data_IF_333308956307
#
_entry.id   IF_333308956307
#
_cell.length_a   1.000
_cell.length_b   1.000
_cell.length_c   1.000
_cell.angle_alpha   90.00
_cell.angle_beta   90.00
_cell.angle_gamma   90.00
#
_symmetry.space_group_name_H-M   'P 1'
#
loop_
_entity.id
_entity.type
_entity.pdbx_description
1 polymer ?
#
# COMPACT_ATOMS: atom_id res chain seq x y z
N UNK A 1 -11.27 22.50 13.21
CA UNK A 1 -10.11 21.83 14.04
C UNK A 1 -10.38 21.30 15.25
N UNK A 2 -10.12 20.31 15.76
CA UNK A 2 -10.14 19.38 16.82
C UNK A 2 -9.14 20.06 18.07
N UNK A 3 -9.50 20.24 19.11
CA UNK A 3 -8.08 20.73 20.01
C UNK A 3 -8.47 18.96 21.21
N UNK A 4 -7.26 19.13 21.76
CA UNK A 4 -7.12 17.95 22.86
C UNK A 4 -6.52 19.01 24.63
N UNK A 5 -6.95 18.90 25.24
CA UNK A 5 -6.77 19.67 26.35
C UNK A 5 -5.92 17.84 27.27
N UNK A 6 -5.46 18.37 27.55
CA UNK A 6 -4.49 17.23 28.77
C UNK A 6 -3.58 17.90 30.25
N UNK A 7 -4.30 17.22 30.93
CA UNK A 7 -4.16 17.55 32.17
C UNK A 7 -3.00 17.13 32.83
N UNK A 8 -1.73 16.75 33.62
CA UNK A 8 -0.98 16.04 34.12
C UNK A 8 -1.17 16.09 35.35
N UNK A 9 0.08 15.17 36.07
CA UNK A 9 0.19 15.08 37.09
C UNK A 9 -0.93 13.83 37.77
N UNK A 10 -1.16 13.19 37.54
CA UNK A 10 -2.25 12.20 38.31
C UNK A 10 -1.23 10.30 37.90
N UNK A 11 -1.29 9.77 38.73
CA UNK A 11 -0.80 8.16 37.82
C UNK A 11 -1.74 7.67 37.09
N UNK A 12 -1.73 7.38 36.01
CA UNK A 12 -2.65 6.48 35.00
C UNK A 12 -1.94 4.83 35.62
N UNK A 13 -3.54 4.08 35.52
CA UNK A 13 -3.58 2.92 35.53
C UNK A 13 -4.82 2.03 34.64
N UNK A 14 -4.72 0.91 34.24
CA UNK A 14 -5.38 0.36 33.17
C UNK A 14 -4.56 -0.42 32.04
N UNK A 15 -5.28 -0.98 30.99
CA UNK A 15 -4.67 -1.71 29.74
C UNK A 15 -5.02 -0.93 28.58
N UNK A 16 -3.77 -0.83 27.82
CA UNK A 16 -3.89 -0.77 26.60
C UNK A 16 -4.04 -1.63 25.70
N UNK A 17 -4.59 -1.93 24.81
CA UNK A 17 -4.52 -2.46 23.70
C UNK A 17 -4.44 -2.03 22.22
N UNK A 18 -3.12 -2.08 21.94
CA UNK A 18 -2.77 -1.43 20.50
C UNK A 18 -3.00 -1.96 19.10
N UNK A 19 -3.77 -0.89 18.24
CA UNK A 19 -4.08 -1.47 17.07
C UNK A 19 -3.10 -2.00 16.79
N UNK A 20 -3.39 -2.55 15.26
CA UNK A 20 -2.11 -3.23 14.03
C UNK A 20 -1.62 -1.71 13.72
N UNK A 21 -0.29 -1.93 13.57
CA UNK A 21 0.95 -1.27 12.72
C UNK A 21 0.70 -0.60 11.26
N UNK A 22 0.61 0.65 10.89
CA UNK A 22 -0.13 1.49 9.68
C UNK A 22 1.35 1.16 8.33
N UNK A 23 2.51 0.73 9.10
CA UNK A 23 3.81 0.54 7.97
C UNK A 23 3.38 -1.38 7.66
N UNK A 24 3.31 -1.60 8.97
CA UNK A 24 3.47 -3.49 8.88
C UNK A 24 2.33 -3.72 8.16
N UNK A 25 0.84 -3.27 8.09
CA UNK A 25 -0.41 -3.07 7.28
C UNK A 25 -0.19 -2.69 5.70
N UNK A 26 0.47 -1.85 5.54
CA UNK A 26 1.06 -1.50 4.24
C UNK A 26 1.83 -2.94 3.22
N UNK A 27 2.56 -3.06 4.25
CA UNK A 27 3.90 -4.37 3.35
C UNK A 27 2.80 -5.48 3.17
N UNK A 28 2.43 -6.20 4.31
CA UNK A 28 1.60 -7.38 4.45
C UNK A 28 0.72 -7.71 3.48
N UNK A 29 -0.64 -6.41 3.17
CA UNK A 29 -0.91 -6.07 2.43
C UNK A 29 -0.62 -5.75 0.89
N UNK A 30 0.47 -5.17 0.66
CA UNK A 30 0.58 -5.49 -0.81
C UNK A 30 1.63 -7.14 -0.92
N UNK A 31 2.31 -7.72 -0.06
CA UNK A 31 2.80 -8.99 -0.05
C UNK A 31 2.08 -9.93 -0.43
N UNK A 32 -0.13 -9.93 -0.19
CA UNK A 32 -0.21 -10.72 -0.60
C UNK A 32 -0.81 -10.98 -2.26
N UNK A 33 -0.27 -9.86 -2.78
CA UNK A 33 -0.26 -9.98 -4.23
C UNK A 33 0.59 -10.80 -4.99
N UNK A 34 1.65 -11.76 -4.12
CA UNK A 34 2.48 -12.67 -4.37
C UNK A 34 2.04 -13.94 -4.28
N UNK A 35 0.85 -14.11 -4.25
CA UNK A 35 0.36 -15.91 -4.83
C UNK A 35 -1.10 -15.34 -5.34
N UNK A 36 -1.76 -16.41 -5.82
CA UNK A 36 -2.94 -16.43 -6.43
C UNK A 36 -3.88 -16.97 -5.17
N UNK A 37 -3.64 -17.43 -4.13
CA UNK A 37 -4.33 -17.77 -3.09
C UNK A 37 -4.83 -17.19 -2.04
N UNK A 38 -5.81 -17.00 -1.40
CA UNK A 38 -6.57 -16.11 -0.52
C UNK A 38 -6.13 -16.00 0.33
N UNK A 39 -5.11 -14.67 1.18
CA UNK A 39 -4.50 -14.54 2.54
C UNK A 39 -5.68 -13.44 3.20
N UNK A 40 -5.89 -14.04 4.42
CA UNK A 40 -6.16 -13.75 5.26
C UNK A 40 -5.40 -12.90 6.75
N UNK A 41 -5.55 -11.05 6.48
CA UNK A 41 -4.64 -10.86 7.33
C UNK A 41 -5.52 -10.15 9.04
N UNK A 42 -4.89 -10.58 9.51
CA UNK A 42 -5.92 -9.57 10.77
C UNK A 42 -5.22 -8.08 11.65
N UNK A 43 -6.07 -7.68 12.81
CA UNK A 43 -5.11 -6.68 12.82
C UNK A 43 -4.89 -5.29 12.08
N UNK A 44 -5.67 -5.48 11.15
CA UNK A 44 -5.96 -3.79 10.14
C UNK A 44 -5.99 -2.65 10.58
N UNK A 45 -5.25 -1.60 11.24
CA UNK A 45 -5.97 -0.54 10.94
C UNK A 45 -6.96 -0.37 10.44
N UNK A 46 -7.75 0.51 10.57
CA UNK A 46 -9.01 1.03 10.52
C UNK A 46 -8.49 2.70 9.90
N UNK A 47 -7.40 2.97 9.15
CA UNK A 47 -6.90 3.93 8.73
C UNK A 47 -6.59 4.62 7.59
N UNK A 48 -6.65 5.80 6.96
CA UNK A 48 -6.41 6.46 5.67
C UNK A 48 -6.41 5.86 4.72
N UNK A 49 -4.47 6.01 4.90
CA UNK A 49 -3.74 5.18 4.04
C UNK A 49 -3.83 3.44 3.81
N UNK A 50 -4.47 3.27 4.39
CA UNK A 50 -4.81 1.33 4.33
C UNK A 50 -5.71 1.23 3.39
N UNK A 51 -6.91 1.74 3.82
CA UNK A 51 -7.90 1.94 3.43
C UNK A 51 -7.99 2.19 1.73
N UNK A 52 -7.19 3.34 1.35
CA UNK A 52 -6.59 3.78 -0.20
C UNK A 52 -6.18 2.76 -0.97
N UNK A 53 -5.04 1.91 0.28
CA UNK A 53 -4.12 0.80 -0.58
C UNK A 53 -5.48 -0.46 -0.80
N UNK A 54 -5.97 -0.56 0.17
CA UNK A 54 -7.38 -1.87 -0.21
C UNK A 54 -8.09 -1.40 -1.40
N UNK A 55 -8.26 -0.06 -1.57
CA UNK A 55 -9.21 0.15 -2.87
C UNK A 55 -8.18 0.10 -4.04
N UNK A 56 -6.98 0.53 -4.02
CA UNK A 56 -6.50 0.15 -5.15
C UNK A 56 -5.92 -1.13 -5.94
N UNK A 57 -6.11 -1.94 -4.61
CA UNK A 57 -6.47 -3.52 -4.84
C UNK A 57 -7.08 -3.51 -5.23
N UNK A 58 -8.28 -3.22 -4.58
CA UNK A 58 -9.70 -3.72 -5.39
C UNK A 58 -9.82 -3.37 -7.13
N UNK A 59 -8.89 -1.82 -7.35
CA UNK A 59 -9.63 -1.54 -8.41
C UNK A 59 -8.38 -2.03 -9.68
N UNK A 60 -7.06 -2.84 -9.16
CA UNK A 60 -6.30 -3.50 -9.92
C UNK A 60 -6.74 -5.27 -10.33
N UNK A 61 -8.14 -5.27 -9.25
CA UNK A 61 -8.62 -6.91 -9.68
C UNK A 61 -8.62 -7.72 -8.67
N UNK A 62 -8.09 -7.33 -7.25
CA UNK A 62 -7.73 -8.13 -6.13
C UNK A 62 -9.53 -8.14 -5.52
N UNK A 63 -10.08 -9.45 -4.80
CA UNK A 63 -10.94 -9.53 -4.45
C UNK A 63 -10.98 -9.79 -3.05
N UNK A 64 -10.93 -8.73 -2.69
CA UNK A 64 -11.44 -7.86 -0.95
C UNK A 64 -12.35 -7.92 -0.17
N UNK A 65 -12.31 -9.12 0.74
CA UNK A 65 -13.71 -9.32 1.73
C UNK A 65 -13.65 -9.19 3.52
N UNK A 66 -14.40 -8.17 3.44
CA UNK A 66 -14.15 -7.60 5.06
C UNK A 66 -14.50 -8.54 5.71
N UNK A 67 -14.38 -9.54 6.70
CA UNK A 67 -14.23 -10.66 7.61
C UNK A 67 -15.20 -10.25 8.96
N UNK A 68 -14.35 -9.29 9.26
CA UNK A 68 -14.42 -8.57 10.48
C UNK A 68 -14.22 -6.84 10.46
N UNK A 69 -13.99 -6.35 11.78
CA UNK A 69 -13.85 -4.99 11.67
C UNK A 69 -12.64 -4.81 11.65
N UNK A 70 -11.17 -5.52 11.88
CA UNK A 70 -10.07 -5.45 11.39
C UNK A 70 -9.47 -6.63 10.67
N UNK A 71 -9.91 -7.41 9.80
CA UNK A 71 -9.84 -8.42 9.55
C UNK A 71 -10.51 -8.61 7.97
N UNK A 72 -9.19 -9.02 7.02
CA UNK A 72 -9.69 -9.05 5.86
C UNK A 72 -9.05 -10.84 4.84
N UNK A 73 -10.23 -10.94 4.05
CA UNK A 73 -9.16 -11.57 2.95
C UNK A 73 -8.87 -11.20 1.62
N UNK A 74 -7.66 -11.39 1.32
CA UNK A 74 -7.48 -10.36 -0.27
C UNK A 74 -7.16 -11.91 -1.33
N UNK A 75 -7.60 -11.93 -2.34
CA UNK A 75 -7.77 -13.04 -2.79
C UNK A 75 -7.09 -12.41 -4.86
N UNK A 76 -5.81 -12.43 -4.72
CA UNK A 76 -5.30 -11.99 -5.76
C UNK A 76 -5.11 -13.14 -7.05
N UNK A 77 -5.75 -13.80 -7.30
CA UNK A 77 -6.20 -14.64 -8.63
C UNK A 77 -5.56 -14.22 -10.14
N UNK A 78 -6.17 -12.90 -10.03
CA UNK A 78 -6.15 -12.54 -11.22
C UNK A 78 -6.18 -11.04 -11.13
N UNK A 79 -5.37 -10.29 -12.21
CA UNK A 79 -5.00 -8.76 -12.17
C UNK A 79 -5.26 -8.18 -13.39
N UNK A 80 -5.89 -7.01 -13.20
CA UNK A 80 -5.58 -6.26 -14.53
C UNK A 80 -4.63 -5.37 -14.78
N UNK A 81 -3.74 -5.66 -15.32
CA UNK A 81 -2.37 -5.09 -15.86
C UNK A 81 -2.56 -4.32 -16.56
N UNK A 82 -3.31 -4.40 -17.43
CA UNK A 82 -3.65 -2.81 -18.33
C UNK A 82 -4.20 -1.38 -17.25
N UNK A 83 -5.09 -1.89 -16.34
CA UNK A 83 -5.29 -0.65 -15.18
C UNK A 83 -4.12 0.09 -14.95
N UNK A 84 -3.33 -0.50 -14.35
CA UNK A 84 -2.07 -0.20 -14.12
C UNK A 84 -1.45 1.04 -14.74
N UNK A 85 -2.01 1.12 -15.81
CA UNK A 85 -1.58 2.52 -16.92
C UNK A 85 -2.21 3.49 -17.09
N UNK A 86 -4.08 3.20 -16.86
CA UNK A 86 -5.25 4.05 -16.24
C UNK A 86 -4.50 5.71 -15.93
N UNK A 87 -5.12 6.07 -16.58
CA UNK A 87 -4.58 7.75 -15.54
C UNK A 87 -5.55 7.57 -14.05
N UNK A 88 -6.45 7.18 -13.81
CA UNK A 88 -7.27 6.79 -12.63
C UNK A 88 -6.49 6.07 -11.86
N UNK A 89 -5.47 5.10 -12.25
CA UNK A 89 -4.66 4.08 -10.95
C UNK A 89 -3.39 5.17 -10.70
N UNK A 90 -2.89 5.89 -12.03
CA UNK A 90 -1.85 6.68 -12.03
C UNK A 90 -2.29 7.77 -10.65
N UNK A 91 -3.27 8.40 -10.38
CA UNK A 91 -3.89 9.57 -9.80
C UNK A 91 -3.80 8.80 -8.59
N UNK A 92 -4.55 7.81 -8.35
CA UNK A 92 -5.12 6.96 -7.11
C UNK A 92 -3.54 6.65 -6.44
N UNK A 93 -2.33 6.06 -6.95
CA UNK A 93 -1.28 6.33 -7.01
C UNK A 93 -0.32 7.21 -6.31
N UNK A 94 -0.29 8.57 -6.77
CA UNK A 94 -0.06 9.48 -6.56
C UNK A 94 -0.22 9.90 -5.01
N UNK A 95 -2.10 9.52 -4.51
CA UNK A 95 -2.18 10.29 -3.35
C UNK A 95 -1.67 9.20 -1.98
N UNK A 96 -1.13 8.16 -2.76
CA UNK A 96 -1.09 7.37 -1.38
C UNK A 96 0.75 7.00 -1.39
N UNK A 97 1.64 7.18 -0.84
CA UNK A 97 2.80 6.78 -0.43
C UNK A 97 3.37 5.29 -0.74
N UNK A 98 2.31 4.74 0.25
CA UNK A 98 2.67 2.72 0.29
C UNK A 98 2.29 2.25 -1.26
N UNK A 99 1.71 3.13 -2.06
CA UNK A 99 1.42 2.38 -3.48
C UNK A 99 2.95 2.00 -3.93
N UNK A 100 4.06 2.51 -3.84
CA UNK A 100 5.39 2.26 -4.25
C UNK A 100 5.77 0.56 -3.19
N UNK A 101 4.62 0.07 -2.48
CA UNK A 101 5.30 -1.15 -1.74
C UNK A 101 4.37 -2.06 -3.00
N UNK A 102 3.50 -1.86 -4.08
CA UNK A 102 3.38 -2.84 -4.84
C UNK A 102 4.00 -3.57 -6.09
N UNK A 103 5.17 -2.52 -5.55
CA UNK A 103 6.19 -2.51 -7.24
C UNK A 103 6.76 -4.22 -7.15
N UNK A 104 7.27 -4.80 -5.76
CA UNK A 104 8.15 -5.93 -5.98
C UNK A 104 7.52 -7.23 -6.00
N UNK A 105 6.14 -7.04 -5.34
CA UNK A 105 4.93 -8.58 -5.89
C UNK A 105 4.94 -7.99 -7.14
N UNK A 106 4.24 -7.36 -7.81
CA UNK A 106 3.67 -7.01 -9.25
C UNK A 106 4.97 -7.35 -10.29
N UNK A 107 6.15 -7.10 -9.83
CA UNK A 107 7.09 -7.18 -11.19
C UNK A 107 7.08 -8.67 -10.47
N UNK A 108 7.35 -9.41 -9.34
CA UNK A 108 7.83 -10.85 -9.25
C UNK A 108 6.63 -11.90 -9.80
N UNK A 109 5.42 -11.29 -9.58
CA UNK A 109 4.66 -11.99 -10.06
C UNK A 109 3.87 -12.28 -11.73
N UNK A 110 3.81 -10.88 -11.68
CA UNK A 110 3.53 -10.26 -13.46
C UNK A 110 4.37 -9.90 -14.23
N UNK A 111 5.64 -9.50 -13.93
CA UNK A 111 6.85 -8.93 -14.71
C UNK A 111 6.53 -7.84 -14.81
N UNK A 112 5.35 -7.05 -14.68
CA UNK A 112 4.95 -5.58 -14.49
C UNK A 112 4.61 -4.77 -13.61
N UNK A 113 4.88 -3.96 -13.27
CA UNK A 113 4.61 -3.15 -12.38
C UNK A 113 4.70 -1.53 -12.90
N UNK A 114 3.95 -0.38 -12.82
CA UNK A 114 3.62 0.92 -12.66
C UNK A 114 3.93 2.21 -12.19
N UNK A 115 5.19 3.10 -11.93
CA UNK A 115 5.54 3.95 -10.82
C UNK A 115 4.88 5.30 -11.44
N UNK A 116 4.36 5.27 -9.98
CA UNK A 116 4.16 7.34 -10.54
C UNK A 116 5.02 7.75 -9.41
N UNK A 117 5.35 9.20 -9.16
CA UNK A 117 6.07 10.00 -8.42
C UNK A 117 4.85 10.03 -7.02
N UNK A 118 5.34 9.60 -5.76
CA UNK A 118 4.53 8.71 -4.67
C UNK A 118 4.37 10.28 -4.10
N UNK A 119 3.18 10.01 -3.70
CA UNK A 119 2.31 11.15 -2.80
C UNK A 119 2.51 11.47 -1.49
N UNK A 120 1.48 11.57 -0.75
CA UNK A 120 1.56 11.63 0.87
C UNK A 120 1.93 12.78 1.73
N UNK A 121 2.14 12.96 2.66
CA UNK A 121 2.78 13.74 3.27
C UNK A 121 3.91 14.69 3.14
N UNK A 122 4.44 15.50 3.11
CA UNK A 122 5.20 16.36 2.85
C UNK A 122 6.56 16.49 3.96
N UNK A 123 7.11 15.46 4.12
CA UNK A 123 7.90 15.47 5.39
C UNK A 123 9.34 15.05 5.06
N UNK A 124 9.55 15.64 3.27
CA UNK A 124 11.22 16.11 2.88
C UNK A 124 11.07 14.66 2.17
N UNK A 125 12.52 14.64 1.18
CA UNK A 125 12.80 14.20 0.29
C UNK A 125 13.02 12.37 0.75
N UNK A 126 12.28 12.05 -0.22
CA UNK A 126 12.20 10.70 0.82
C UNK A 126 12.65 9.81 -0.66
N UNK A 127 13.84 9.34 -1.18
CA UNK A 127 14.40 8.73 -2.98
C UNK A 127 14.06 7.40 -2.41
N UNK A 128 14.17 6.51 -3.62
CA UNK A 128 13.27 5.45 -4.26
C UNK A 128 14.49 4.87 -4.89
N UNK A 129 15.62 5.56 -5.32
CA UNK A 129 17.11 5.34 -6.58
C UNK A 129 17.39 3.61 -6.10
N UNK A 130 17.72 3.99 -4.45
CA UNK A 130 18.11 2.00 -4.40
C UNK A 130 17.30 1.08 -4.67
N UNK A 131 15.82 1.18 -4.32
CA UNK A 131 15.19 0.42 -4.67
C UNK A 131 14.63 -0.05 -6.31
N UNK A 132 15.13 1.28 -7.26
CA UNK A 132 15.13 1.18 -8.28
C UNK A 132 16.13 0.73 -9.00
N UNK A 133 17.50 0.99 -8.62
CA UNK A 133 19.33 0.35 -8.94
C UNK A 133 18.48 -1.35 -8.47
N UNK A 134 18.16 -1.61 -6.90
CA UNK A 134 18.20 -3.42 -7.38
C UNK A 134 17.30 -4.07 -7.81
N UNK A 135 15.92 -3.71 -8.41
CA UNK A 135 15.18 -4.33 -9.22
C UNK A 135 15.95 -4.03 -11.05
N UNK A 136 16.91 -3.17 -11.38
CA UNK A 136 17.47 -3.50 -12.48
C UNK A 136 18.59 -4.08 -12.23
N UNK A 137 19.40 -4.15 -10.76
CA UNK A 137 20.38 -5.45 -10.93
C UNK A 137 19.50 -6.77 -10.99
N UNK A 138 18.49 -7.42 -11.04
CA UNK A 138 17.36 -8.18 -11.26
C UNK A 138 17.10 -8.47 -11.97
N UNK A 139 17.13 -7.44 -12.77
CA UNK A 139 17.46 -8.16 -14.39
C UNK A 139 15.49 -6.85 -14.64
N UNK A 140 15.09 -6.12 -14.26
CA UNK A 140 14.17 -5.32 -14.14
C UNK A 140 14.52 -4.27 -15.36
N UNK A 141 13.81 -4.04 -16.31
CA UNK A 141 14.12 -2.39 -17.50
C UNK A 141 13.05 -1.62 -17.12
N UNK A 142 13.27 -0.66 -17.01
CA UNK A 142 12.57 0.73 -16.73
C UNK A 142 12.31 1.62 -17.76
N UNK A 143 11.24 1.40 -18.35
CA UNK A 143 10.70 2.86 -19.36
C UNK A 143 10.12 3.83 -18.83
N UNK A 144 10.69 5.17 -19.09
CA UNK A 144 10.03 6.49 -18.78
C UNK A 144 8.94 7.13 -19.48
N UNK A 145 8.20 7.57 -19.01
CA UNK A 145 6.86 8.26 -19.80
C UNK A 145 6.95 9.71 -19.66
N UNK A 146 7.95 10.57 -20.17
CA UNK A 146 7.94 11.91 -19.87
C UNK A 146 6.83 12.83 -20.09
N UNK A 147 5.76 12.20 -20.62
CA UNK A 147 4.61 13.25 -21.29
C UNK A 147 3.26 12.99 -19.33
N UNK A 148 3.50 11.96 -18.38
CA UNK A 148 3.19 11.53 -17.57
C UNK A 148 3.72 11.76 -16.27
N UNK A 149 5.27 12.55 -16.02
CA UNK A 149 6.16 12.77 -14.79
C UNK A 149 6.86 11.76 -14.30
#
# INVERSE_FOLDING_TARGET
MGSFIIEGGHPLSGTITPQGAKNEALEVICASLLTSDCVTIKNIPDILDVNNLIKLLKDIGVKVERISKNEYSFCAEKINLDYLESDQFIHNCASLRGSVLMIGPLLSRFGKAVVTKPGGDKIGRRRLDTHFLGFKYLGATFTHNDERG
#
